data_IF_168938350489
#
_entry.id   IF_168938350489
#
_cell.length_a   1.000
_cell.length_b   1.000
_cell.length_c   1.000
_cell.angle_alpha   90.00
_cell.angle_beta   90.00
_cell.angle_gamma   90.00
#
_symmetry.space_group_name_H-M   'P 1'
#
loop_
_entity.id
_entity.type
_entity.pdbx_description
1 polymer ?
#
# COMPACT_ATOMS: atom_id res chain seq x y z
N UNK A 1 -15.86 -1.72 -7.23
CA UNK A 1 -15.71 -2.42 -8.63
C UNK A 1 -14.47 -3.54 -8.55
N UNK A 2 -15.15 -4.88 -8.18
CA UNK A 2 -13.94 -6.38 -8.65
C UNK A 2 -13.85 -6.12 -10.10
N UNK A 3 -12.58 -5.38 -10.22
CA UNK A 3 -12.12 -5.33 -11.57
C UNK A 3 -11.37 -6.92 -11.87
N UNK A 4 -12.31 -7.83 -12.89
CA UNK A 4 -11.19 -8.03 -13.54
C UNK A 4 -10.26 -9.42 -13.42
N UNK A 5 -10.53 -11.05 -13.36
CA UNK A 5 -9.15 -11.37 -13.61
C UNK A 5 -8.26 -10.97 -14.85
N UNK A 6 -7.55 -10.06 -15.07
CA UNK A 6 -6.69 -9.79 -15.62
C UNK A 6 -5.72 -10.44 -15.61
N UNK A 7 -5.15 -12.01 -15.76
CA UNK A 7 -3.86 -12.49 -15.78
C UNK A 7 -2.47 -12.18 -16.96
N UNK A 8 -2.94 -10.56 -17.03
CA UNK A 8 -1.43 -9.98 -17.90
C UNK A 8 0.08 -10.49 -17.63
N UNK A 9 0.77 -10.64 -18.38
CA UNK A 9 2.15 -11.13 -17.98
C UNK A 9 2.64 -9.64 -17.29
N UNK A 10 2.05 -8.70 -16.76
CA UNK A 10 2.37 -7.49 -15.89
C UNK A 10 2.12 -8.07 -14.47
N UNK A 11 0.80 -8.60 -14.46
CA UNK A 11 0.84 -9.23 -13.11
C UNK A 11 1.57 -10.38 -12.54
N UNK A 12 1.69 -10.86 -13.76
CA UNK A 12 2.28 -11.93 -12.83
C UNK A 12 4.24 -12.10 -12.79
N UNK A 13 4.50 -10.51 -13.30
CA UNK A 13 6.09 -10.24 -13.26
C UNK A 13 5.65 -9.57 -11.84
N UNK A 14 4.63 -8.58 -11.71
CA UNK A 14 4.57 -7.78 -10.37
C UNK A 14 4.81 -8.97 -9.09
N UNK A 15 4.13 -10.18 -9.11
CA UNK A 15 4.06 -11.12 -8.06
C UNK A 15 4.73 -11.39 -7.85
N UNK A 16 5.87 -11.86 -8.92
CA UNK A 16 7.21 -12.67 -8.76
C UNK A 16 8.19 -11.58 -8.46
N UNK A 17 8.15 -10.28 -8.34
CA UNK A 17 8.65 -9.39 -8.08
C UNK A 17 8.33 -9.06 -6.61
N UNK A 18 7.08 -8.79 -6.02
CA UNK A 18 6.82 -9.05 -4.57
C UNK A 18 7.24 -10.01 -3.55
N UNK A 19 7.34 -11.53 -4.24
CA UNK A 19 7.33 -13.05 -4.08
C UNK A 19 9.08 -12.42 -3.68
N UNK A 20 10.04 -12.10 -4.54
CA UNK A 20 11.17 -11.73 -4.28
C UNK A 20 11.80 -10.84 -3.48
N UNK A 21 11.07 -9.52 -2.94
CA UNK A 21 10.92 -9.18 -2.30
C UNK A 21 10.85 -9.20 -0.52
N UNK A 22 9.80 -10.39 -0.47
CA UNK A 22 9.62 -11.05 0.56
C UNK A 22 10.46 -12.27 1.02
N UNK A 23 10.93 -12.89 0.36
CA UNK A 23 11.69 -14.04 0.21
C UNK A 23 13.59 -13.63 0.20
N UNK A 24 13.89 -12.62 -0.17
CA UNK A 24 15.56 -12.64 -0.49
C UNK A 24 15.72 -11.05 0.56
N UNK A 25 14.24 -10.13 0.88
CA UNK A 25 14.97 -8.84 1.79
C UNK A 25 14.42 -8.94 3.02
N UNK A 26 12.96 -9.20 2.46
CA UNK A 26 12.32 -8.67 3.91
C UNK A 26 12.07 -9.88 4.92
N UNK A 27 12.00 -11.13 4.64
CA UNK A 27 12.17 -11.96 6.22
C UNK A 27 13.67 -11.85 6.37
N UNK A 28 14.46 -11.80 6.03
CA UNK A 28 15.85 -11.39 6.59
C UNK A 28 16.29 -10.15 6.88
N UNK A 29 15.28 -9.00 6.69
CA UNK A 29 15.59 -8.02 7.07
C UNK A 29 15.69 -7.59 8.72
N UNK A 30 14.98 -8.47 9.57
CA UNK A 30 14.67 -8.63 11.07
C UNK A 30 15.65 -8.70 12.09
N UNK A 31 16.45 -8.83 11.63
CA UNK A 31 17.93 -8.46 12.45
C UNK A 31 18.29 -9.79 13.22
N UNK A 32 17.69 -10.96 13.23
CA UNK A 32 17.75 -12.17 13.86
C UNK A 32 18.30 -13.45 13.16
N UNK A 33 19.47 -13.51 13.62
CA UNK A 33 20.37 -14.69 12.95
C UNK A 33 19.47 -15.87 12.15
N UNK A 34 18.02 -15.88 12.74
CA UNK A 34 17.42 -17.08 11.61
C UNK A 34 16.01 -15.63 10.99
N UNK A 35 15.76 -16.12 9.67
CA UNK A 35 14.29 -15.73 8.87
C UNK A 35 13.04 -16.32 9.50
N UNK A 36 12.81 -14.77 10.35
CA UNK A 36 11.90 -15.31 11.29
C UNK A 36 10.37 -15.57 10.41
N UNK A 37 10.40 -15.28 9.35
CA UNK A 37 9.25 -15.96 8.32
C UNK A 37 9.92 -16.99 7.59
N UNK A 38 9.24 -17.79 7.24
CA UNK A 38 9.64 -18.82 6.14
C UNK A 38 9.47 -18.28 4.67
N UNK A 39 9.75 -18.96 3.45
CA UNK A 39 9.14 -18.83 2.20
C UNK A 39 8.11 -18.24 2.07
N UNK A 40 7.54 -17.87 1.44
CA UNK A 40 6.36 -17.58 0.45
C UNK A 40 5.11 -18.23 0.78
N UNK A 41 5.91 -19.17 -0.16
CA UNK A 41 5.31 -20.32 -0.48
C UNK A 41 4.87 -21.14 0.74
N UNK A 42 5.77 -21.63 1.35
CA UNK A 42 5.50 -22.34 2.89
C UNK A 42 5.00 -21.69 4.27
N UNK A 43 4.70 -20.85 4.12
CA UNK A 43 4.28 -19.75 5.16
C UNK A 43 2.68 -20.38 5.80
N UNK A 44 2.02 -20.98 6.84
CA UNK A 44 1.56 -21.27 7.84
C UNK A 44 0.18 -20.29 7.27
N UNK A 45 -0.94 -20.88 7.58
CA UNK A 45 -2.20 -19.90 7.27
C UNK A 45 -2.12 -18.92 8.44
N UNK A 46 -1.95 -19.09 9.08
CA UNK A 46 -2.17 -18.33 10.60
C UNK A 46 -1.34 -17.19 10.85
N UNK A 47 0.16 -17.15 10.18
CA UNK A 47 0.85 -16.15 9.70
C UNK A 47 0.60 -15.51 8.66
N UNK A 48 0.37 -16.29 7.28
CA UNK A 48 -0.04 -15.50 6.14
C UNK A 48 -1.22 -14.85 6.26
N UNK A 49 -2.36 -14.98 6.95
CA UNK A 49 -3.51 -13.69 7.27
C UNK A 49 -3.45 -13.29 8.42
N UNK A 50 -2.34 -12.62 9.27
CA UNK A 50 -1.96 -12.01 10.52
C UNK A 50 -2.11 -10.52 10.30
N UNK A 51 -2.32 -9.97 11.04
CA UNK A 51 -2.59 -8.12 10.99
C UNK A 51 -0.68 -7.70 10.80
N UNK A 52 -0.28 -8.62 11.86
CA UNK A 52 0.94 -8.85 12.52
C UNK A 52 2.52 -8.62 10.93
N UNK A 53 2.21 -9.67 10.02
CA UNK A 53 2.94 -9.59 8.81
C UNK A 53 2.99 -8.44 8.25
N UNK A 54 1.80 -8.13 7.59
CA UNK A 54 1.78 -7.09 6.73
C UNK A 54 2.07 -5.50 7.87
N UNK A 55 1.70 -5.69 9.07
CA UNK A 55 2.09 -4.56 9.19
C UNK A 55 3.80 -3.92 9.60
N UNK A 56 4.62 -5.64 10.04
CA UNK A 56 5.60 -5.25 9.82
C UNK A 56 6.21 -5.06 8.25
N UNK A 57 5.42 -5.89 6.87
CA UNK A 57 6.38 -5.45 5.64
C UNK A 57 5.83 -3.93 5.26
N UNK A 58 4.53 -3.63 5.71
CA UNK A 58 4.23 -2.39 5.81
C UNK A 58 5.29 -1.14 6.34
N UNK A 59 5.76 -1.06 7.07
CA UNK A 59 7.24 -1.01 7.71
C UNK A 59 8.21 -0.84 7.35
N UNK A 60 8.66 -2.43 6.99
CA UNK A 60 9.60 -2.14 5.96
C UNK A 60 9.59 -1.73 4.61
N UNK A 61 8.94 -1.77 4.10
CA UNK A 61 8.44 -1.24 2.89
C UNK A 61 8.31 0.57 2.89
N UNK A 62 8.57 0.90 4.03
CA UNK A 62 8.48 2.61 4.35
C UNK A 62 9.44 3.06 4.48
N UNK A 63 10.38 2.32 5.76
CA UNK A 63 10.90 2.57 6.65
C UNK A 63 12.31 2.33 6.28
N UNK A 64 12.53 0.97 5.46
CA UNK A 64 13.91 0.26 5.52
C UNK A 64 14.15 0.26 3.76
N UNK A 65 12.90 -0.28 3.22
CA UNK A 65 13.04 -0.66 1.51
C UNK A 65 13.82 0.25 0.97
N UNK A 66 14.81 0.44 0.26
CA UNK A 66 15.56 1.52 -0.88
C UNK A 66 15.39 0.45 -2.43
N UNK A 67 15.24 0.96 -3.18
CA UNK A 67 15.38 0.41 -4.92
C UNK A 67 16.77 0.17 -4.93
N UNK A 68 16.90 -0.96 -5.13
CA UNK A 68 18.25 -1.70 -5.57
C UNK A 68 18.57 -0.73 -6.07
N UNK A 69 20.38 -1.18 -6.65
CA UNK A 69 21.16 -0.80 -7.38
C UNK A 69 21.31 -1.32 -9.00
N UNK A 70 21.73 -0.68 -10.02
CA UNK A 70 20.91 -1.29 -11.15
C UNK A 70 19.51 -0.92 -11.33
N UNK A 71 18.56 0.05 -10.99
CA UNK A 71 17.52 0.50 -10.97
C UNK A 71 16.91 1.61 -11.31
N UNK A 72 16.45 1.82 -12.59
CA UNK A 72 15.62 3.81 -11.94
C UNK A 72 15.15 4.02 -10.70
N UNK A 73 15.99 5.19 -10.25
CA UNK A 73 16.15 5.81 -8.91
C UNK A 73 16.74 4.72 -7.75
N UNK A 74 17.68 3.98 -8.31
CA UNK A 74 18.69 3.45 -7.02
C UNK A 74 18.53 3.94 -5.74
N UNK A 75 18.92 3.49 -4.33
CA UNK A 75 18.56 3.85 -3.39
C UNK A 75 17.62 5.14 -2.46
N UNK A 76 16.48 5.64 -3.71
CA UNK A 76 15.67 6.22 -3.04
C UNK A 76 14.48 4.96 -2.65
N UNK A 77 13.76 5.51 -1.91
CA UNK A 77 12.44 4.64 -1.14
C UNK A 77 11.17 5.03 -2.42
N UNK A 78 10.58 3.70 -1.84
CA UNK A 78 9.15 3.38 -2.85
C UNK A 78 8.67 4.63 -2.66
N UNK A 79 7.90 4.52 -4.17
CA UNK A 79 6.69 5.77 -4.21
C UNK A 79 5.38 5.25 -3.41
N UNK A 80 4.38 6.37 -2.64
CA UNK A 80 3.21 5.91 -1.81
C UNK A 80 2.35 4.55 -2.89
N UNK A 81 2.29 4.89 -4.19
CA UNK A 81 1.45 3.79 -4.64
C UNK A 81 2.02 2.90 -4.78
N UNK A 82 3.44 2.62 -5.20
CA UNK A 82 4.25 1.15 -5.20
C UNK A 82 3.72 0.56 -3.89
N UNK A 83 4.42 1.35 -2.78
CA UNK A 83 4.58 0.74 -1.65
C UNK A 83 3.23 -0.38 -1.05
N UNK A 84 1.98 0.35 -1.41
CA UNK A 84 0.91 0.33 -1.33
C UNK A 84 0.35 -0.69 -1.64
N UNK A 85 0.75 -1.19 -3.41
CA UNK A 85 1.09 -2.19 -4.49
C UNK A 85 1.25 -3.12 -3.75
N UNK A 86 2.76 -3.12 -3.40
CA UNK A 86 3.18 -4.47 -2.90
C UNK A 86 2.99 -5.18 -1.87
N UNK A 87 2.26 -4.60 -1.22
CA UNK A 87 1.43 -4.93 0.15
C UNK A 87 -0.17 -5.59 0.00
N UNK A 88 -0.45 -5.08 -1.09
CA UNK A 88 -1.69 -5.55 -1.64
C UNK A 88 -1.74 -6.61 -2.32
N UNK A 89 -0.87 -6.81 -2.91
CA UNK A 89 -0.05 -8.19 -3.69
C UNK A 89 0.02 -9.20 -3.20
N UNK A 90 0.90 -8.84 -2.40
CA UNK A 90 1.27 -10.16 -1.16
C UNK A 90 -0.41 -10.58 -0.11
N UNK A 91 -1.31 -9.46 0.14
CA UNK A 91 -2.44 -9.58 0.46
C UNK A 91 -3.45 -10.79 -0.57
N UNK A 92 -3.62 -9.95 -1.56
CA UNK A 92 -4.65 -10.63 -2.75
C UNK A 92 -4.07 -12.55 -3.19
N UNK A 93 -2.34 -12.38 -2.79
CA UNK A 93 -2.14 -13.97 -2.76
C UNK A 93 -2.08 -14.69 -1.52
N UNK A 94 -2.36 -14.29 -0.48
CA UNK A 94 -2.92 -15.03 0.87
C UNK A 94 -4.22 -15.39 0.44
N UNK A 95 -5.22 -14.21 0.03
CA UNK A 95 -6.49 -14.53 -0.16
C UNK A 95 -6.70 -15.10 -1.13
N UNK A 96 -5.77 -15.73 -2.43
CA UNK A 96 -5.35 -16.50 -3.50
C UNK A 96 -5.53 -18.26 -2.84
N UNK A 97 -4.51 -18.21 -1.72
CA UNK A 97 -4.37 -19.87 -1.22
C UNK A 97 -4.72 -19.81 -0.15
N UNK A 98 -6.02 -18.96 0.63
CA UNK A 98 -6.85 -19.33 1.88
C UNK A 98 -8.48 -19.12 1.80
N UNK A 99 -8.69 -18.10 0.74
CA UNK A 99 -10.16 -17.59 1.02
C UNK A 99 -11.48 -18.76 0.57
N UNK A 100 -10.83 -19.73 0.22
CA UNK A 100 -11.61 -20.91 -0.04
C UNK A 100 -11.59 -21.94 1.22
N UNK A 101 -10.59 -21.99 0.99
CA UNK A 101 -9.92 -23.32 1.80
C UNK A 101 -9.61 -23.20 3.34
N UNK A 102 -9.38 -22.05 4.08
CA UNK A 102 -9.03 -21.64 5.34
C UNK A 102 -10.20 -21.66 6.24
N UNK A 103 -9.93 -21.22 7.67
CA UNK A 103 -10.67 -21.24 8.85
C UNK A 103 -11.01 -20.39 9.26
N UNK A 104 -12.37 -20.03 9.89
CA UNK A 104 -13.15 -18.87 10.36
C UNK A 104 -12.44 -17.70 10.00
N UNK A 105 -11.58 -17.45 11.11
CA UNK A 105 -10.60 -16.37 11.31
C UNK A 105 -9.75 -15.72 10.15
N UNK A 106 -9.71 -16.58 8.92
CA UNK A 106 -8.87 -16.15 8.01
C UNK A 106 -9.78 -15.74 6.98
N UNK A 107 -11.27 -16.77 6.89
CA UNK A 107 -12.18 -15.83 5.97
C UNK A 107 -12.35 -14.37 6.82
N UNK A 108 -12.59 -14.31 8.03
CA UNK A 108 -12.82 -12.84 8.87
C UNK A 108 -11.89 -12.13 8.45
N UNK A 109 -10.69 -12.57 8.27
CA UNK A 109 -9.28 -11.29 8.45
C UNK A 109 -9.17 -11.19 6.78
N UNK A 110 -9.95 -12.12 6.33
CA UNK A 110 -9.65 -11.58 4.33
C UNK A 110 -10.95 -10.51 4.39
N UNK A 111 -11.83 -10.58 4.31
CA UNK A 111 -12.55 -9.11 4.72
C UNK A 111 -12.00 -7.99 4.84
N UNK A 112 -11.50 -7.61 4.98
CA UNK A 112 -10.29 -6.39 4.66
C UNK A 112 -9.91 -6.04 3.23
N UNK A 113 -9.88 -6.87 2.62
CA UNK A 113 -10.42 -6.65 0.90
C UNK A 113 -11.41 -6.66 0.18
N UNK A 114 -12.25 -6.52 0.81
CA UNK A 114 -13.76 -6.08 0.38
C UNK A 114 -13.78 -4.49 1.16
N UNK A 115 -13.84 -4.01 -0.45
CA UNK A 115 -14.12 -2.02 -0.45
C UNK A 115 -15.40 -1.30 0.70
N UNK A 116 -16.47 -2.63 0.31
CA UNK A 116 -17.94 -2.44 1.12
C UNK A 116 -17.76 -2.76 2.75
N UNK A 117 -16.61 -3.37 3.09
CA UNK A 117 -17.11 -4.26 4.91
C UNK A 117 -16.40 -3.13 5.60
N UNK A 118 -17.31 -3.12 6.94
CA UNK A 118 -17.01 -2.67 8.08
C UNK A 118 -16.21 -3.41 9.35
N UNK A 119 -15.92 -4.65 8.89
CA UNK A 119 -15.11 -5.34 9.82
C UNK A 119 -14.01 -4.93 10.39
N UNK A 120 -13.54 -4.66 11.27
CA UNK A 120 -12.09 -4.42 11.81
C UNK A 120 -10.99 -4.79 11.31
N UNK A 121 -10.74 -6.51 10.24
CA UNK A 121 -9.96 -5.87 9.43
C UNK A 121 -9.90 -5.38 7.90
N UNK A 122 -11.03 -4.94 7.87
CA UNK A 122 -11.76 -4.07 6.95
C UNK A 122 -10.78 -2.41 7.22
N UNK A 123 -11.48 -2.02 8.39
CA UNK A 123 -10.94 -0.66 8.82
C UNK A 123 -9.47 -0.71 9.15
N UNK A 124 -8.70 -1.82 9.62
CA UNK A 124 -6.94 -2.05 10.12
C UNK A 124 -6.53 -1.41 8.75
N UNK A 125 -7.05 -2.62 7.89
CA UNK A 125 -5.95 -2.14 6.67
C UNK A 125 -6.52 -0.99 5.37
N UNK A 126 -6.96 -0.56 5.86
CA UNK A 126 -7.45 0.82 5.24
C UNK A 126 -6.95 1.92 6.28
N UNK A 127 -6.78 1.92 7.69
CA UNK A 127 -5.64 2.66 8.38
C UNK A 127 -4.25 2.34 8.55
N UNK A 128 -4.00 1.21 8.25
CA UNK A 128 -2.11 0.65 7.31
C UNK A 128 -1.93 1.58 6.30
N UNK A 129 -2.99 1.63 5.66
CA UNK A 129 -2.76 2.22 4.15
C UNK A 129 -2.53 3.71 4.62
N UNK A 130 -3.52 4.14 5.23
CA UNK A 130 -3.21 5.90 5.60
C UNK A 130 -2.14 5.92 6.36
N UNK A 131 -1.55 4.96 7.40
CA UNK A 131 -0.27 5.51 8.14
C UNK A 131 1.00 4.86 6.88
N UNK A 132 0.94 4.21 6.13
CA UNK A 132 1.66 4.16 5.27
C UNK A 132 2.06 5.69 3.87
N UNK A 133 1.12 6.16 3.76
CA UNK A 133 0.61 7.15 2.96
C UNK A 133 1.62 8.60 4.12
N UNK A 134 1.23 8.63 5.22
CA UNK A 134 1.59 9.65 6.30
C UNK A 134 2.92 9.35 5.75
N UNK A 135 3.86 8.68 6.31
CA UNK A 135 4.70 8.03 6.79
C UNK A 135 5.87 8.50 5.51
N UNK A 136 5.30 7.93 4.23
CA UNK A 136 5.84 8.45 3.06
C UNK A 136 6.11 10.20 2.63
N UNK A 137 4.66 10.37 2.74
CA UNK A 137 4.79 12.23 2.76
C UNK A 137 5.59 13.13 3.52
N UNK A 138 5.28 12.45 4.75
CA UNK A 138 6.36 13.27 5.93
C UNK A 138 7.87 13.10 5.71
N UNK A 139 8.12 11.93 5.34
CA UNK A 139 9.56 11.71 4.82
C UNK A 139 9.94 12.58 3.35
N UNK A 140 9.33 12.69 2.32
CA UNK A 140 9.49 13.33 1.15
C UNK A 140 9.16 15.28 1.65
N UNK A 141 8.77 15.41 2.08
CA UNK A 141 8.57 16.76 2.84
C UNK A 141 9.77 17.20 3.75
N UNK A 142 10.54 16.13 4.08
CA UNK A 142 11.52 16.61 4.99
C UNK A 142 13.15 16.94 3.91
N UNK A 143 12.56 15.73 3.50
CA UNK A 143 13.57 15.76 2.40
C UNK A 143 13.49 16.62 0.94
N UNK A 144 12.64 17.04 0.84
CA UNK A 144 12.46 18.08 0.09
C UNK A 144 12.26 17.04 -1.55
N UNK A 145 11.83 15.88 -1.96
CA UNK A 145 11.69 15.30 -2.86
C UNK A 145 10.09 15.83 -3.57
N UNK A 146 9.94 15.95 -4.80
CA UNK A 146 8.78 16.40 -4.90
C UNK A 146 8.06 15.13 -5.60
N UNK A 147 6.66 15.48 -4.63
CA UNK A 147 5.87 13.97 -4.61
C UNK A 147 5.26 13.63 -5.84
N UNK A 148 4.33 14.73 -6.22
CA UNK A 148 3.29 14.91 -7.48
C UNK A 148 3.77 15.72 -8.44
N UNK A 149 4.24 15.47 -9.43
CA UNK A 149 3.81 16.06 -10.83
C UNK A 149 2.74 15.63 -11.82
N UNK A 150 1.89 14.98 -11.32
CA UNK A 150 0.60 14.78 -12.15
C UNK A 150 -0.76 16.12 -11.80
N UNK A 151 -0.37 16.85 -11.24
CA UNK A 151 -1.29 18.28 -11.33
C UNK A 151 -0.19 19.30 -11.57
N UNK A 152 -0.12 20.03 -12.06
CA UNK A 152 0.36 21.66 -12.32
C UNK A 152 0.64 22.15 -10.74
N UNK A 153 1.70 23.22 -10.76
CA UNK A 153 1.55 23.92 -9.44
C UNK A 153 0.46 24.56 -9.09
N UNK A 154 0.07 24.10 -7.93
CA UNK A 154 -0.99 25.67 -7.79
C UNK A 154 0.23 26.91 -7.44
N UNK A 155 -0.32 27.99 -8.37
CA UNK A 155 -0.01 29.13 -8.25
C UNK A 155 -1.02 30.57 -7.76
N UNK A 156 -0.75 31.42 -7.06
CA UNK A 156 -1.53 32.16 -6.81
C UNK A 156 -2.74 32.17 -7.71
N UNK A 157 -2.38 32.84 -8.70
CA UNK A 157 -3.94 33.05 -9.69
C UNK A 157 -4.89 31.80 -9.36
N UNK A 158 -4.36 30.62 -9.58
CA UNK A 158 -5.45 29.36 -8.89
C UNK A 158 -5.89 29.77 -7.90
N UNK A 159 -5.37 29.84 -7.11
CA UNK A 159 -5.89 30.48 -5.61
C UNK A 159 -7.00 31.66 -5.64
N UNK A 160 -6.72 32.66 -6.22
CA UNK A 160 -7.59 33.66 -6.88
C UNK A 160 -9.11 33.23 -7.23
N UNK A 161 -8.98 32.25 -8.63
CA UNK A 161 -9.88 31.65 -9.15
C UNK A 161 -10.88 30.51 -8.25
N UNK A 162 -10.11 30.11 -7.45
CA UNK A 162 -10.86 29.46 -6.86
C UNK A 162 -11.94 30.22 -5.28
N UNK A 163 -11.04 31.04 -4.81
CA UNK A 163 -11.76 31.71 -3.91
C UNK A 163 -12.69 33.04 -4.48
N UNK A 164 -12.60 33.08 -5.70
CA UNK A 164 -13.70 33.89 -6.24
C UNK A 164 -14.71 33.04 -6.54
N UNK A 165 -14.58 32.22 -7.22
CA UNK A 165 -15.69 30.96 -7.79
C UNK A 165 -16.20 30.80 -5.94
N UNK A 166 -16.14 30.18 -4.69
CA UNK A 166 -16.47 30.07 -3.41
C UNK A 166 -17.51 31.51 -3.15
N UNK A 167 -16.76 32.39 -3.34
CA UNK A 167 -17.45 33.52 -3.14
C UNK A 167 -18.90 33.90 -4.26
N UNK A 168 -18.71 33.40 -5.54
CA UNK A 168 -19.62 33.94 -6.52
C UNK A 168 -20.79 32.95 -5.88
N UNK A 169 -20.72 31.70 -5.90
CA UNK A 169 -21.57 30.52 -4.52
C UNK A 169 -22.36 30.56 -3.77
N UNK A 170 -21.77 31.09 -2.75
CA UNK A 170 -22.20 31.83 -1.52
C UNK A 170 -22.88 32.59 -2.02
N UNK A 171 -22.84 34.15 -2.80
CA UNK A 171 -23.49 34.82 -3.18
C UNK A 171 -24.77 34.81 -4.05
N UNK A 172 -25.14 32.81 -4.71
CA UNK A 172 -26.02 33.14 -5.08
C UNK A 172 -26.80 32.31 -3.93
N UNK A 173 -26.34 31.40 -2.86
CA UNK A 173 -26.83 31.17 -2.07
C UNK A 173 -27.78 32.21 -1.00
N UNK A 174 -27.50 33.37 -1.53
CA UNK A 174 -28.20 35.11 -0.33
C UNK A 174 -29.58 34.71 -1.20
N UNK A 175 -29.48 34.29 -2.41
CA UNK A 175 -31.27 35.19 -3.16
C UNK A 175 -32.04 34.37 -3.13
N UNK A 176 -32.28 32.93 -2.02
CA UNK A 176 -33.10 31.97 -2.38
C UNK A 176 -34.34 32.65 -0.62
#
# INVERSE_FOLDING_TARGET
>A
MLAGGGDSAAWKEKKTNVIRLFDDKFRVSDGEREARYGLWKDLPEDVACSEELYERLAHYLVNEHTIPEGQRNAGAFLSCNVAINYLCILLNMAAAKFKTIGNDRTKLFLTCLDVNASTQAAMWLRGLKKKMTRIIFERAKESGQEMDMSAPPLYLEHVQLISQAYAKEASAEVHV
#
